data_IF_255706572534
#
_entry.id   IF_255706572534
#
_cell.length_a   1.000
_cell.length_b   1.000
_cell.length_c   1.000
_cell.angle_alpha   90.00
_cell.angle_beta   90.00
_cell.angle_gamma   90.00
#
_symmetry.space_group_name_H-M   'P 1'
#
loop_
_entity.id
_entity.type
_entity.pdbx_description
1 polymer ?
#
# COMPACT_ATOMS: atom_id res chain seq x y z
N UNK A 1 19.80 -6.55 -10.47
CA UNK A 1 19.81 -5.44 -9.04
C UNK A 1 18.22 -4.97 -9.54
N UNK A 2 17.35 -5.92 -8.73
CA UNK A 2 15.87 -5.07 -9.24
C UNK A 2 15.95 -4.25 -8.22
N UNK A 3 15.61 -2.83 -8.42
CA UNK A 3 15.30 -2.21 -7.23
C UNK A 3 14.10 -2.25 -6.69
N UNK A 4 14.07 -1.49 -5.48
CA UNK A 4 12.78 -1.28 -4.84
C UNK A 4 11.79 -0.58 -5.85
N UNK A 5 10.36 -1.21 -5.55
CA UNK A 5 8.94 -0.79 -6.29
C UNK A 5 8.72 0.24 -5.67
N UNK A 6 7.49 1.19 -6.09
CA UNK A 6 6.84 1.83 -5.06
C UNK A 6 5.73 1.18 -4.16
N UNK A 7 4.97 1.72 -3.17
CA UNK A 7 4.46 1.29 -2.10
C UNK A 7 3.07 1.16 -3.19
N UNK A 8 1.82 0.66 -3.08
CA UNK A 8 0.40 1.46 -4.17
C UNK A 8 -0.06 2.41 -3.20
N UNK A 9 0.15 2.45 -1.74
CA UNK A 9 -0.47 3.55 -0.60
C UNK A 9 0.03 4.99 -0.79
N UNK A 10 1.32 4.74 -0.62
CA UNK A 10 2.40 5.90 -0.03
C UNK A 10 3.03 6.11 -0.92
N UNK A 11 3.51 5.47 -2.17
CA UNK A 11 4.64 5.51 -3.43
C UNK A 11 5.80 5.77 -2.98
N UNK A 12 6.19 5.41 -1.44
CA UNK A 12 7.71 5.38 -1.22
C UNK A 12 8.18 3.54 -1.92
N UNK A 13 9.63 3.94 -2.40
CA UNK A 13 10.10 2.67 -2.88
C UNK A 13 10.33 1.46 -1.59
N UNK A 14 9.52 0.74 -1.51
CA UNK A 14 9.76 -0.19 -0.04
C UNK A 14 9.79 -1.21 -0.53
N UNK A 15 8.61 -2.05 -1.69
CA UNK A 15 8.61 -3.55 -1.71
C UNK A 15 9.78 -3.86 -2.80
N UNK A 16 9.69 -5.13 -2.68
CA UNK A 16 10.87 -5.76 -3.98
C UNK A 16 9.50 -6.22 -4.98
N UNK A 17 8.51 -6.98 -5.22
CA UNK A 17 7.69 -7.44 -5.88
C UNK A 17 5.98 -7.09 -5.33
N UNK A 18 5.11 -6.84 -6.85
CA UNK A 18 4.16 -6.41 -6.59
C UNK A 18 3.09 -7.57 -6.17
N UNK A 19 2.38 -7.70 -5.61
CA UNK A 19 1.46 -8.48 -5.13
C UNK A 19 2.10 -9.89 -4.03
N UNK A 20 2.98 -9.25 -3.31
CA UNK A 20 3.83 -10.51 -2.53
C UNK A 20 3.30 -10.31 -1.42
N UNK A 21 2.89 -9.92 -0.79
CA UNK A 21 1.93 -9.36 0.43
C UNK A 21 2.92 -8.80 1.13
N UNK A 22 3.92 -7.97 0.61
CA UNK A 22 5.49 -7.29 1.44
C UNK A 22 4.06 -5.91 1.84
N UNK A 23 4.60 -5.77 3.50
CA UNK A 23 4.39 -4.61 4.29
C UNK A 23 5.49 -3.35 3.94
N UNK A 24 4.87 -2.33 3.48
CA UNK A 24 5.79 -1.11 3.11
C UNK A 24 5.83 -0.57 4.82
N UNK A 25 7.01 -0.16 4.88
CA UNK A 25 8.01 -0.23 6.30
C UNK A 25 7.44 1.49 6.37
N UNK A 26 7.00 2.69 5.35
CA UNK A 26 6.68 4.08 5.86
C UNK A 26 5.50 4.08 5.88
N UNK A 27 4.07 3.21 5.71
CA UNK A 27 2.67 3.25 5.87
C UNK A 27 2.42 2.32 6.02
N UNK A 28 2.67 1.56 6.51
CA UNK A 28 2.46 -0.37 7.14
C UNK A 28 1.01 -0.77 6.41
N UNK A 29 1.18 -0.59 5.11
CA UNK A 29 0.51 -1.14 4.00
C UNK A 29 0.67 -2.24 3.76
N UNK A 30 0.02 -3.54 3.75
CA UNK A 30 0.42 -4.85 2.92
C UNK A 30 -0.15 -4.78 1.43
N UNK A 31 0.85 -5.45 0.65
CA UNK A 31 0.95 -5.41 -1.05
C UNK A 31 0.00 -6.24 -1.12
N UNK A 32 -1.51 -6.72 -0.72
CA UNK A 32 -2.40 -7.52 -0.91
C UNK A 32 -2.56 -7.43 -2.49
N UNK A 33 -2.73 -8.05 -3.83
CA UNK A 33 -3.19 -7.98 -4.52
C UNK A 33 -4.84 -8.37 -5.06
N UNK A 34 -5.44 -8.64 -3.78
CA UNK A 34 -7.07 -8.67 -4.17
C UNK A 34 -7.39 -6.89 -4.19
N UNK A 35 -6.75 -6.59 -2.89
CA UNK A 35 -6.78 -4.34 -2.41
C UNK A 35 -6.22 -3.98 -3.89
N UNK A 36 -5.28 -4.53 -4.08
CA UNK A 36 -4.35 -3.93 -5.60
C UNK A 36 -5.20 -3.63 -6.87
N UNK A 37 -6.36 -4.72 -6.89
CA UNK A 37 -7.28 -5.34 -8.28
C UNK A 37 -8.25 -4.46 -7.87
N UNK A 38 -8.82 -4.30 -6.62
CA UNK A 38 -10.04 -3.69 -6.01
C UNK A 38 -9.90 -2.75 -5.07
N UNK A 39 -9.11 -1.72 -5.62
CA UNK A 39 -8.60 -0.37 -4.68
C UNK A 39 -9.85 0.11 -3.14
N UNK A 40 -10.88 -0.21 -3.83
CA UNK A 40 -12.68 -0.06 -2.58
C UNK A 40 -12.63 -1.53 -1.81
N UNK A 41 -12.20 -2.44 -1.81
CA UNK A 41 -12.27 -3.51 -1.37
C UNK A 41 -11.94 -3.25 0.09
N UNK A 42 -12.63 -3.84 1.17
CA UNK A 42 -12.09 -3.23 2.53
C UNK A 42 -11.96 -4.26 3.11
N UNK A 43 -11.55 -4.59 4.39
CA UNK A 43 -11.73 -6.24 5.17
C UNK A 43 -10.62 -7.13 5.12
N UNK A 44 -10.12 -6.51 4.01
CA UNK A 44 -9.18 -8.04 3.30
C UNK A 44 -7.59 -8.09 4.20
N UNK A 45 -6.72 -8.25 3.41
CA UNK A 45 -5.46 -8.09 4.18
C UNK A 45 -5.49 -7.07 5.07
N UNK A 46 -5.71 -5.61 4.52
CA UNK A 46 -5.79 -4.40 5.06
C UNK A 46 -6.97 -3.90 5.60
N UNK A 47 -7.47 -3.73 6.97
CA UNK A 47 -8.80 -3.24 7.01
C UNK A 47 -9.65 -2.78 6.31
N UNK A 48 -8.54 -1.19 6.22
CA UNK A 48 -9.45 -0.22 5.33
C UNK A 48 -8.87 -0.85 3.63
N UNK A 49 -9.36 -0.25 2.63
CA UNK A 49 -9.01 -0.34 1.50
C UNK A 49 -8.65 0.72 0.87
N UNK A 50 -7.95 0.23 -0.27
CA UNK A 50 -6.50 0.55 -0.69
C UNK A 50 -6.44 2.65 -0.75
N UNK A 51 -7.73 2.73 -1.42
CA UNK A 51 -8.27 4.23 -1.41
C UNK A 51 -8.08 4.74 -0.33
N UNK A 52 -9.09 4.35 0.76
CA UNK A 52 -9.06 4.72 2.07
C UNK A 52 -7.84 5.07 3.00
N UNK A 53 -6.53 4.05 2.32
CA UNK A 53 -5.22 4.41 2.98
C UNK A 53 -4.65 5.10 2.49
N UNK A 54 -4.83 5.23 1.30
CA UNK A 54 -4.17 6.25 0.04
C UNK A 54 -3.91 8.16 1.18
N UNK A 55 -6.02 7.88 1.23
CA UNK A 55 -6.55 9.34 1.24
C UNK A 55 -6.29 9.02 3.91
N UNK A 56 -6.17 8.06 4.25
CA UNK A 56 -5.09 8.66 5.66
C UNK A 56 -3.61 8.48 5.61
N UNK A 57 -2.88 8.23 4.78
CA UNK A 57 -1.69 8.75 4.86
C UNK A 57 -1.35 9.70 4.09
N UNK A 58 -2.19 10.37 3.19
CA UNK A 58 -1.41 12.43 2.82
C UNK A 58 -2.43 12.76 3.28
N UNK A 59 -3.10 12.16 4.98
CA UNK A 59 -3.22 13.21 6.05
C UNK A 59 -2.44 13.52 6.92
N UNK A 60 -1.45 12.30 7.09
CA UNK A 60 -0.53 12.29 7.99
C UNK A 60 0.99 12.96 7.26
N UNK A 61 1.29 13.46 6.23
CA UNK A 61 2.29 13.95 5.31
C UNK A 61 2.28 15.22 4.57
N UNK A 62 1.29 16.42 5.76
CA UNK A 62 1.05 17.67 5.43
C UNK A 62 2.03 18.57 6.02
N UNK A 63 2.99 19.28 5.33
CA UNK A 63 3.75 20.18 6.12
C UNK A 63 2.85 21.27 6.66
#
# INVERSE_FOLDING_TARGET
MTGLLPCPCCEALTISEYGDYEICMICNWEDDPVQSADPDFSGGANILSLNQARTCHSKSNRP
#
